data_IF_083165640140
#
_entry.id   IF_083165640140
#
_cell.length_a   1.000
_cell.length_b   1.000
_cell.length_c   1.000
_cell.angle_alpha   90.00
_cell.angle_beta   90.00
_cell.angle_gamma   90.00
#
_symmetry.space_group_name_H-M   'P 1'
#
loop_
_entity.id
_entity.type
_entity.pdbx_description
1 polymer ?
#
# COMPACT_ATOMS: atom_id res chain seq x y z
N UNK A 1 17.30 -46.32 41.94
CA UNK A 1 17.59 -45.19 41.54
C UNK A 1 17.09 -44.04 40.55
N UNK A 2 16.72 -43.94 39.64
CA UNK A 2 15.98 -43.54 38.56
C UNK A 2 15.37 -41.88 39.04
N UNK A 3 16.31 -40.92 38.21
CA UNK A 3 16.44 -39.54 38.62
C UNK A 3 14.87 -39.32 37.76
N UNK A 4 13.99 -38.98 38.13
CA UNK A 4 12.68 -38.01 37.43
C UNK A 4 13.87 -37.18 36.30
N UNK A 5 13.28 -36.75 35.36
CA UNK A 5 13.76 -35.79 34.75
C UNK A 5 13.02 -34.50 34.56
N UNK A 6 12.93 -33.66 35.23
CA UNK A 6 11.94 -32.49 35.45
C UNK A 6 11.38 -32.20 34.45
N UNK A 7 10.10 -32.02 34.12
CA UNK A 7 9.00 -31.43 32.96
C UNK A 7 9.77 -29.79 33.39
N UNK A 8 10.39 -29.26 32.49
CA UNK A 8 10.79 -27.85 32.32
C UNK A 8 9.72 -27.63 31.29
N UNK A 9 8.62 -26.66 31.68
CA UNK A 9 7.87 -26.30 30.04
C UNK A 9 8.87 -25.49 29.32
N UNK A 10 8.59 -26.34 28.37
CA UNK A 10 9.08 -25.35 26.82
C UNK A 10 8.48 -24.16 26.48
N UNK A 11 9.59 -23.24 26.55
CA UNK A 11 9.59 -21.73 25.92
C UNK A 11 8.69 -22.36 25.02
N UNK A 12 7.87 -21.47 24.37
CA UNK A 12 7.39 -21.01 22.87
C UNK A 12 8.35 -20.65 22.36
N UNK A 13 9.17 -21.20 21.73
CA UNK A 13 10.33 -20.54 20.74
C UNK A 13 9.53 -20.05 19.67
N UNK A 14 9.28 -18.70 19.48
CA UNK A 14 8.74 -17.89 18.22
C UNK A 14 9.58 -18.77 17.11
N UNK A 15 9.35 -19.40 16.51
CA UNK A 15 10.08 -19.38 14.79
C UNK A 15 9.90 -18.01 14.26
N UNK A 16 11.06 -17.38 14.20
CA UNK A 16 11.05 -16.02 13.59
C UNK A 16 11.88 -16.28 11.71
N UNK A 17 10.65 -16.56 10.90
CA UNK A 17 11.08 -17.19 9.34
C UNK A 17 10.86 -15.43 8.70
N UNK A 18 11.67 -15.26 7.66
CA UNK A 18 11.67 -14.38 7.02
C UNK A 18 11.30 -14.21 5.81
N UNK A 19 10.71 -12.96 4.73
CA UNK A 19 10.17 -13.78 3.59
C UNK A 19 11.15 -14.01 2.76
N UNK A 20 12.57 -13.73 2.73
CA UNK A 20 13.13 -14.00 1.68
C UNK A 20 13.32 -15.37 1.29
N UNK A 21 13.46 -15.66 3.06
CA UNK A 21 13.42 -17.40 3.29
C UNK A 21 12.97 -18.22 2.31
N UNK A 22 11.58 -17.58 2.71
CA UNK A 22 10.25 -18.53 1.77
C UNK A 22 10.66 -18.24 0.82
N UNK A 23 10.88 -16.98 0.00
CA UNK A 23 11.41 -17.21 -1.64
C UNK A 23 11.69 -17.90 -2.40
N UNK A 24 13.34 -18.29 -1.57
CA UNK A 24 14.34 -18.78 -1.84
C UNK A 24 14.06 -20.57 -1.74
N UNK A 25 13.01 -20.62 -0.55
CA UNK A 25 12.69 -22.04 -0.31
C UNK A 25 11.40 -22.36 -1.41
N UNK A 26 11.17 -21.41 -2.12
CA UNK A 26 9.76 -21.88 -3.03
C UNK A 26 10.41 -22.16 -4.33
N UNK A 27 11.76 -20.78 -4.44
CA UNK A 27 12.32 -21.37 -5.65
C UNK A 27 13.24 -22.52 -5.76
N UNK A 28 14.01 -23.12 -4.74
CA UNK A 28 14.54 -24.21 -4.68
C UNK A 28 13.34 -25.59 -4.70
N UNK A 29 12.38 -25.38 -4.49
CA UNK A 29 11.09 -26.68 -3.94
C UNK A 29 11.23 -27.55 -5.03
N UNK A 30 11.14 -26.90 -6.42
CA UNK A 30 10.64 -27.40 -7.54
C UNK A 30 12.10 -27.83 -8.34
N UNK A 31 12.90 -27.87 -7.77
CA UNK A 31 15.01 -28.59 -8.11
C UNK A 31 14.91 -29.87 -7.90
N UNK A 32 13.18 -30.76 -6.51
CA UNK A 32 13.46 -31.86 -6.20
C UNK A 32 14.55 -32.09 -5.34
N UNK A 33 15.08 -31.52 -4.24
CA UNK A 33 15.96 -31.33 -3.38
C UNK A 33 15.25 -32.00 -2.54
N UNK A 34 15.74 -32.69 -1.46
CA UNK A 34 15.33 -33.42 0.22
C UNK A 34 14.77 -32.50 0.56
N UNK A 35 13.37 -32.72 1.63
CA UNK A 35 13.12 -31.47 2.41
C UNK A 35 13.83 -31.16 3.00
N UNK A 36 14.81 -31.74 3.99
CA UNK A 36 15.90 -31.44 5.01
C UNK A 36 17.24 -30.41 4.52
N UNK A 37 17.30 -30.96 3.30
CA UNK A 37 18.48 -30.05 2.65
C UNK A 37 18.13 -28.60 2.15
N UNK A 38 16.95 -28.56 1.72
CA UNK A 38 15.78 -27.20 1.28
C UNK A 38 15.77 -26.30 2.46
N UNK A 39 15.61 -26.99 3.51
CA UNK A 39 15.76 -26.39 5.04
C UNK A 39 16.36 -25.56 5.56
N UNK A 40 17.70 -26.36 5.92
CA UNK A 40 19.24 -26.43 5.89
C UNK A 40 19.62 -25.14 5.01
N UNK A 41 19.12 -24.95 3.38
CA UNK A 41 20.04 -24.29 2.51
C UNK A 41 19.17 -22.85 2.72
N UNK A 42 17.86 -22.26 3.34
CA UNK A 42 17.16 -21.50 2.76
C UNK A 42 16.72 -20.99 4.47
N UNK A 43 16.60 -21.60 5.20
CA UNK A 43 16.33 -20.78 6.92
C UNK A 43 16.84 -20.82 7.74
N UNK A 44 17.52 -19.85 8.07
CA UNK A 44 17.98 -19.11 8.90
C UNK A 44 18.11 -19.89 10.83
N UNK A 45 17.14 -20.62 10.67
CA UNK A 45 16.75 -21.38 11.93
C UNK A 45 15.88 -22.81 11.59
N UNK A 46 16.99 -23.19 11.13
CA UNK A 46 16.92 -24.82 10.40
C UNK A 46 17.03 -25.94 11.52
N UNK A 47 17.23 -25.42 12.68
CA UNK A 47 17.10 -27.03 13.41
C UNK A 47 15.90 -26.79 14.14
N UNK A 48 15.25 -25.16 14.80
CA UNK A 48 14.65 -25.09 15.37
C UNK A 48 13.20 -25.88 14.69
N UNK A 49 12.60 -25.11 13.10
CA UNK A 49 12.15 -25.62 11.68
C UNK A 49 11.78 -27.55 12.21
N UNK A 50 13.12 -28.21 12.05
CA UNK A 50 12.99 -29.92 11.75
C UNK A 50 12.54 -30.25 13.20
N UNK A 51 12.77 -29.73 14.11
CA UNK A 51 12.19 -30.16 15.27
C UNK A 51 10.70 -30.06 15.75
N UNK A 52 10.08 -29.09 15.48
CA UNK A 52 8.55 -28.75 14.84
C UNK A 52 8.42 -29.92 14.21
N UNK A 53 8.77 -30.45 12.95
CA UNK A 53 8.52 -30.93 12.13
C UNK A 53 8.79 -32.57 12.67
N UNK A 54 9.79 -33.08 13.51
CA UNK A 54 9.96 -34.12 14.20
C UNK A 54 8.83 -34.59 15.44
N UNK A 55 8.08 -33.47 15.93
CA UNK A 55 7.37 -33.10 16.88
C UNK A 55 5.68 -33.49 15.53
N UNK A 56 5.79 -33.43 14.42
CA UNK A 56 4.63 -33.96 13.51
C UNK A 56 3.72 -32.57 13.05
N UNK A 57 3.77 -31.67 13.46
CA UNK A 57 4.07 -30.24 13.09
C UNK A 57 3.91 -30.17 11.62
N UNK A 58 2.47 -29.91 10.70
CA UNK A 58 3.11 -29.62 9.37
C UNK A 58 4.09 -28.44 8.91
N UNK A 59 4.99 -28.45 8.19
CA UNK A 59 5.65 -27.53 7.58
C UNK A 59 5.09 -25.86 7.29
N UNK A 60 3.95 -26.13 7.16
CA UNK A 60 2.69 -24.79 6.18
C UNK A 60 2.21 -24.34 8.24
N UNK A 61 2.49 -25.10 9.10
CA UNK A 61 1.76 -24.28 10.02
C UNK A 61 3.46 -24.24 10.49
N UNK A 62 4.48 -24.34 10.71
CA UNK A 62 5.82 -24.01 11.49
C UNK A 62 5.82 -22.58 11.05
N UNK A 63 6.04 -22.57 9.47
CA UNK A 63 6.26 -21.24 8.74
C UNK A 63 5.02 -20.73 9.01
N UNK A 64 4.17 -20.56 9.50
CA UNK A 64 3.15 -19.27 9.41
C UNK A 64 2.78 -19.24 11.04
N UNK A 65 3.79 -19.92 12.12
CA UNK A 65 3.11 -20.02 13.57
C UNK A 65 3.80 -18.77 13.93
N UNK A 66 2.90 -17.79 15.08
CA UNK A 66 2.86 -16.74 15.37
C UNK A 66 3.55 -15.56 14.54
N UNK A 67 3.18 -15.79 13.78
CA UNK A 67 3.16 -14.25 12.38
C UNK A 67 2.28 -13.54 12.13
N UNK A 68 2.62 -12.45 12.26
CA UNK A 68 1.87 -10.85 12.22
C UNK A 68 1.69 -10.12 10.91
N UNK A 69 2.91 -10.12 10.34
CA UNK A 69 2.15 -10.16 8.95
C UNK A 69 1.56 -10.30 7.91
N UNK A 70 1.06 -8.95 7.04
CA UNK A 70 -0.44 -9.42 6.16
C UNK A 70 0.45 -10.97 5.14
N UNK A 71 1.35 -10.79 4.56
CA UNK A 71 2.29 -11.65 3.84
C UNK A 71 1.66 -13.14 4.75
N UNK A 72 2.36 -13.71 5.80
CA UNK A 72 2.44 -15.25 6.86
C UNK A 72 0.33 -15.41 6.85
N UNK A 73 -0.15 -14.10 7.36
CA UNK A 73 -1.91 -14.31 7.01
C UNK A 73 -2.29 -15.04 5.45
N UNK A 74 -2.20 -14.48 4.88
CA UNK A 74 -2.40 -15.10 3.32
C UNK A 74 -1.69 -16.23 3.18
N UNK A 75 -0.25 -16.38 3.29
CA UNK A 75 0.56 -17.77 3.34
C UNK A 75 -0.61 -18.92 4.01
N UNK A 76 -1.35 -18.51 5.35
CA UNK A 76 -1.92 -19.21 6.22
C UNK A 76 -3.39 -19.91 5.77
N UNK A 77 -3.76 -19.32 4.99
CA UNK A 77 -5.12 -19.26 4.52
C UNK A 77 -4.81 -20.53 3.26
N UNK A 78 -4.13 -19.74 2.65
CA UNK A 78 -3.40 -20.56 1.09
C UNK A 78 -3.13 -22.09 1.18
N UNK A 79 -2.29 -22.05 2.19
CA UNK A 79 -1.70 -23.25 2.53
C UNK A 79 -2.65 -24.72 2.98
N UNK A 80 -4.05 -24.16 3.70
CA UNK A 80 -5.03 -24.97 4.03
C UNK A 80 -5.42 -25.70 2.80
N UNK A 81 -5.72 -24.85 1.68
CA UNK A 81 -6.45 -25.43 0.54
C UNK A 81 -5.57 -25.64 -0.80
N UNK A 82 -4.48 -24.95 -0.59
CA UNK A 82 -3.44 -25.08 -2.17
C UNK A 82 -1.98 -26.10 -1.32
N UNK A 83 -1.45 -26.17 -2.40
CA UNK A 83 -0.24 -26.99 -2.13
C UNK A 83 0.96 -25.85 -1.61
N UNK A 84 1.96 -26.03 -0.96
CA UNK A 84 2.57 -24.95 -0.50
C UNK A 84 3.48 -24.02 -1.15
N UNK A 85 3.88 -24.63 -2.70
CA UNK A 85 4.64 -24.05 -3.70
C UNK A 85 3.22 -23.12 -4.76
N UNK A 86 2.46 -23.46 -4.71
CA UNK A 86 1.03 -22.65 -5.36
C UNK A 86 1.17 -21.39 -4.21
N UNK A 87 0.80 -22.31 -3.07
CA UNK A 87 0.30 -20.93 -2.07
C UNK A 87 1.27 -19.88 -1.74
N UNK A 88 2.92 -20.23 -1.86
CA UNK A 88 3.66 -19.06 -1.64
C UNK A 88 3.54 -18.32 -3.50
N UNK A 89 3.41 -19.04 -4.49
CA UNK A 89 3.39 -18.75 -5.63
C UNK A 89 2.31 -17.26 -5.53
N UNK A 90 0.85 -17.95 -5.69
CA UNK A 90 0.14 -17.01 -5.38
C UNK A 90 0.03 -16.00 -3.99
N UNK A 91 0.64 -15.94 -2.82
CA UNK A 91 0.89 -14.69 -1.86
C UNK A 91 1.90 -13.84 -2.70
N UNK A 92 3.30 -14.60 -3.03
CA UNK A 92 4.33 -13.27 -3.65
C UNK A 92 3.49 -12.40 -4.99
N UNK A 93 2.57 -13.25 -5.58
CA UNK A 93 1.58 -12.74 -7.14
C UNK A 93 1.30 -11.27 -6.37
N UNK A 94 0.16 -11.95 -5.38
CA UNK A 94 -1.10 -11.08 -4.76
C UNK A 94 -0.18 -9.74 -4.06
N UNK A 95 0.97 -10.31 -3.27
CA UNK A 95 1.77 -8.61 -2.80
C UNK A 95 2.36 -8.23 -3.96
N UNK A 96 2.94 -8.46 -4.62
CA UNK A 96 3.89 -8.09 -5.47
C UNK A 96 3.38 -7.19 -6.62
N UNK A 97 1.68 -7.47 -6.33
CA UNK A 97 0.90 -6.34 -7.61
C UNK A 97 0.24 -5.43 -6.53
N UNK A 98 0.08 -5.49 -5.44
CA UNK A 98 0.16 -4.86 -4.44
C UNK A 98 0.94 -3.75 -3.98
N UNK A 99 2.42 -4.53 -3.39
CA UNK A 99 3.35 -3.81 -3.30
C UNK A 99 3.99 -2.98 -4.70
N UNK A 100 4.39 -3.22 -5.53
CA UNK A 100 4.81 -2.87 -6.58
C UNK A 100 3.80 -0.86 -6.72
N UNK A 101 3.02 -1.21 -7.04
CA UNK A 101 1.57 0.03 -6.89
C UNK A 101 2.05 1.03 -6.12
N UNK A 102 2.47 0.73 -4.41
CA UNK A 102 2.74 1.81 -3.28
C UNK A 102 4.17 1.88 -3.07
N UNK A 103 5.06 1.26 -3.67
CA UNK A 103 6.60 1.65 -4.04
C UNK A 103 6.62 2.69 -4.78
N UNK A 104 5.82 2.24 -6.17
CA UNK A 104 5.78 3.46 -7.52
C UNK A 104 5.34 4.51 -7.19
N UNK A 105 4.39 4.72 -6.66
CA UNK A 105 3.80 5.93 -5.87
C UNK A 105 4.49 6.45 -4.96
N UNK A 106 5.02 6.13 -3.85
CA UNK A 106 6.04 6.74 -2.47
C UNK A 106 7.25 6.84 -3.17
N UNK A 107 7.72 6.28 -4.30
CA UNK A 107 8.77 7.06 -5.33
C UNK A 107 8.43 7.66 -5.85
N UNK A 108 7.78 8.42 -6.85
CA UNK A 108 6.96 9.35 -7.37
C UNK A 108 6.84 10.13 -6.29
N UNK A 109 5.96 10.63 -5.33
CA UNK A 109 5.66 11.49 -4.35
C UNK A 109 6.89 11.93 -3.83
N UNK A 110 7.91 11.24 -3.06
CA UNK A 110 8.94 11.75 -2.14
C UNK A 110 9.85 12.54 -2.53
N UNK A 111 9.90 12.94 -3.90
CA UNK A 111 10.67 14.31 -4.02
C UNK A 111 10.29 15.86 -4.20
N UNK A 112 9.17 15.30 -4.53
CA UNK A 112 7.91 16.97 -4.37
C UNK A 112 7.60 17.09 -3.32
N UNK A 113 7.54 16.36 -2.35
CA UNK A 113 7.16 16.37 -0.75
C UNK A 113 8.37 16.54 -0.24
N UNK A 114 9.64 16.58 -0.77
CA UNK A 114 10.78 16.73 0.27
C UNK A 114 11.33 18.26 -0.05
N UNK A 115 10.73 18.58 -1.42
CA UNK A 115 10.94 19.69 -1.90
C UNK A 115 9.95 20.87 -1.44
N UNK A 116 8.59 20.60 -1.60
CA UNK A 116 7.84 21.15 -0.82
C UNK A 116 7.96 21.46 0.83
N UNK A 117 8.52 20.25 1.97
CA UNK A 117 8.87 20.87 2.98
C UNK A 117 9.91 21.60 3.12
N UNK A 118 10.91 21.74 2.26
CA UNK A 118 12.18 22.06 2.03
C UNK A 118 11.86 23.70 1.97
N UNK A 119 10.74 24.03 0.96
CA UNK A 119 10.29 25.00 0.90
C UNK A 119 9.67 25.95 2.10
N UNK A 120 9.15 25.18 2.57
CA UNK A 120 8.12 25.50 4.00
C UNK A 120 9.42 26.35 4.98
N UNK A 121 10.06 25.28 4.99
CA UNK A 121 11.34 25.63 5.65
C UNK A 121 12.31 26.82 5.71
N UNK A 122 12.22 26.72 4.62
CA UNK A 122 12.81 28.41 3.68
C UNK A 122 12.04 29.65 4.17
N UNK A 123 10.68 29.26 3.60
CA UNK A 123 9.77 30.63 3.92
C UNK A 123 9.48 31.08 5.61
N UNK A 124 9.48 29.45 6.37
CA UNK A 124 9.75 29.79 8.34
C UNK A 124 11.18 30.50 8.10
N UNK A 125 12.01 30.14 7.80
CA UNK A 125 13.65 31.03 8.12
C UNK A 125 13.75 32.56 7.72
N UNK A 126 13.18 32.48 6.65
CA UNK A 126 13.22 34.07 6.27
C UNK A 126 12.18 34.96 6.73
N UNK A 127 10.83 34.32 7.08
CA UNK A 127 9.77 35.02 8.07
C UNK A 127 10.54 35.48 9.66
N UNK A 128 10.96 34.26 9.85
CA UNK A 128 10.90 34.66 11.67
C UNK A 128 12.69 34.79 12.17
N UNK A 129 13.76 34.75 11.10
CA UNK A 129 14.89 35.29 11.68
C UNK A 129 15.29 36.70 10.38
N UNK A 130 15.50 36.26 9.02
CA UNK A 130 16.06 37.22 8.34
C UNK A 130 15.40 38.52 8.54
N UNK A 131 13.52 38.41 7.96
CA UNK A 131 12.40 39.79 8.34
C UNK A 131 12.62 40.42 9.86
N UNK A 132 12.75 39.97 11.00
CA UNK A 132 13.03 40.15 11.97
C UNK A 132 14.36 41.42 12.22
N UNK A 133 15.60 41.04 11.57
CA UNK A 133 16.59 41.03 11.46
C UNK A 133 16.31 42.52 10.54
N UNK A 134 15.80 42.83 9.85
CA UNK A 134 15.60 43.64 8.59
C UNK A 134 14.75 44.64 9.14
N UNK A 135 14.02 44.48 10.19
CA UNK A 135 12.62 45.56 10.36
C UNK A 135 13.11 46.72 10.34
N UNK A 136 14.04 47.15 10.59
CA UNK A 136 14.61 48.52 10.73
C UNK A 136 14.95 49.37 9.52
N UNK A 137 15.10 48.69 8.57
CA UNK A 137 15.31 49.14 7.13
C UNK A 137 14.42 48.71 5.60
N UNK A 138 13.66 47.79 6.67
CA UNK A 138 12.17 47.95 5.75
C UNK A 138 10.89 48.99 5.89
N UNK A 139 10.94 49.56 5.07
CA UNK A 139 9.60 50.70 5.17
C UNK A 139 8.45 50.13 4.63
N UNK A 140 8.73 49.14 3.99
CA UNK A 140 7.26 48.28 3.13
C UNK A 140 6.68 47.53 3.70
N UNK A 141 5.81 47.76 4.49
CA UNK A 141 4.40 46.85 5.11
C UNK A 141 4.45 45.83 4.35
N UNK A 142 4.20 46.24 2.70
CA UNK A 142 3.69 45.14 1.81
C UNK A 142 4.39 43.41 1.66
N UNK A 143 5.51 43.76 2.12
CA UNK A 143 6.83 42.77 2.00
C UNK A 143 6.68 41.74 3.31
N UNK A 144 6.02 42.11 4.79
CA UNK A 144 6.25 41.80 6.15
C UNK A 144 4.24 41.25 5.67
N UNK A 145 3.30 41.77 4.67
CA UNK A 145 2.27 41.14 5.12
C UNK A 145 2.27 39.51 3.81
N UNK A 146 3.16 40.10 2.91
CA UNK A 146 3.40 38.96 1.67
C UNK A 146 4.32 38.03 2.46
N UNK A 147 4.85 38.07 3.07
CA UNK A 147 5.33 36.78 3.33
C UNK A 147 4.71 36.09 4.78
N UNK A 148 4.25 36.86 5.44
CA UNK A 148 3.41 36.01 6.53
C UNK A 148 2.42 35.70 5.60
N UNK A 149 1.50 35.90 4.41
CA UNK A 149 0.31 35.09 3.69
C UNK A 149 1.21 33.98 3.17
N UNK A 150 2.30 34.36 2.31
CA UNK A 150 2.89 32.74 1.68
C UNK A 150 2.63 31.73 3.03
N UNK A 151 3.46 31.92 4.51
CA UNK A 151 3.66 31.17 5.21
C UNK A 151 2.37 30.70 5.63
N UNK A 152 1.33 31.36 6.08
CA UNK A 152 -0.24 30.98 6.57
C UNK A 152 -0.61 29.84 5.24
N UNK A 153 -0.34 30.27 4.17
CA UNK A 153 -0.93 29.56 2.85
C UNK A 153 -0.46 28.32 2.56
N UNK A 154 1.51 28.06 2.96
CA UNK A 154 1.92 26.84 3.37
C UNK A 154 1.69 26.15 4.48
N UNK A 155 1.78 26.29 5.87
CA UNK A 155 0.89 26.12 6.96
C UNK A 155 -0.81 25.48 6.58
N UNK A 156 -1.55 26.44 6.51
CA UNK A 156 -3.03 25.83 5.67
C UNK A 156 -2.84 24.74 4.92
N UNK A 157 -2.13 24.41 3.79
CA UNK A 157 -1.81 23.80 2.80
C UNK A 157 -1.71 22.22 3.22
N UNK A 158 -0.16 22.45 4.16
CA UNK A 158 0.18 21.03 5.09
C UNK A 158 -0.57 20.90 6.12
N UNK A 159 -1.53 21.18 7.31
CA UNK A 159 -2.64 21.10 7.47
C UNK A 159 -3.77 20.58 7.39
N UNK A 160 -4.16 21.34 6.30
CA UNK A 160 -5.02 20.71 4.79
C UNK A 160 -4.78 19.29 4.06
N UNK A 161 -3.52 18.49 4.20
CA UNK A 161 -3.30 17.29 3.95
C UNK A 161 -3.03 16.55 5.33
N UNK A 162 -2.44 17.08 6.10
CA UNK A 162 -2.94 16.10 6.84
C UNK A 162 -3.93 15.94 7.78
N UNK A 163 -4.98 17.11 7.85
CA UNK A 163 -6.56 16.64 7.90
C UNK A 163 -7.22 15.60 7.25
N UNK A 164 -6.79 15.46 5.72
CA UNK A 164 -7.53 15.05 4.83
C UNK A 164 -6.83 13.60 4.98
N UNK A 165 -5.20 13.35 5.44
CA UNK A 165 -5.32 11.72 5.58
C UNK A 165 -6.01 11.47 6.78
N UNK A 166 -5.58 12.13 7.79
CA UNK A 166 -6.55 11.77 9.22
C UNK A 166 -7.94 11.68 8.85
N UNK A 167 -8.84 12.25 8.36
CA UNK A 167 -10.10 12.12 7.61
C UNK A 167 -10.58 10.71 7.10
N UNK A 168 -9.40 10.30 6.24
CA UNK A 168 -9.10 9.08 5.08
C UNK A 168 -9.32 7.89 5.92
N UNK A 169 -8.59 8.29 7.01
CA UNK A 169 -8.08 6.95 8.05
C UNK A 169 -9.03 6.54 8.64
N UNK A 170 -9.47 7.55 9.74
CA UNK A 170 -11.38 7.49 10.60
C UNK A 170 -12.38 7.01 9.37
N UNK A 171 -12.52 8.01 8.24
CA UNK A 171 -13.58 7.00 7.08
C UNK A 171 -13.10 5.45 6.66
N UNK A 172 -11.93 5.55 6.86
CA UNK A 172 -11.76 3.92 6.45
C UNK A 172 -11.96 3.03 7.38
N UNK A 173 -11.95 3.26 8.44
CA UNK A 173 -11.64 2.58 9.75
C UNK A 173 -12.81 2.80 10.10
N UNK A 174 -14.04 3.43 10.20
CA UNK A 174 -15.51 3.59 10.59
C UNK A 174 -16.20 3.24 9.74
N UNK A 175 -15.63 3.61 8.40
CA UNK A 175 -16.82 2.85 7.28
C UNK A 175 -16.46 1.44 6.74
N UNK A 176 -15.39 0.77 7.17
CA UNK A 176 -15.00 -0.81 6.73
C UNK A 176 -16.78 -1.45 7.39
N UNK A 177 -17.57 -0.92 8.12
CA UNK A 177 -18.61 -1.85 8.22
C UNK A 177 -20.07 -1.09 7.16
N UNK A 178 -19.47 -0.22 6.36
CA UNK A 178 -20.97 0.01 4.98
C UNK A 178 -19.81 0.34 3.65
N UNK A 179 -19.47 -0.21 2.93
CA UNK A 179 -18.53 -0.42 1.75
C UNK A 179 -18.79 1.12 1.16
N UNK A 180 -18.79 1.96 0.95
CA UNK A 180 -18.90 2.88 0.75
C UNK A 180 -16.94 3.88 0.45
N UNK A 181 -17.26 3.94 -1.13
CA UNK A 181 -15.38 4.54 -1.42
C UNK A 181 -15.80 5.62 -1.83
N UNK A 182 -15.91 6.86 -0.89
CA UNK A 182 -15.77 8.08 -2.11
C UNK A 182 -14.81 8.53 -3.10
N UNK A 183 -14.03 7.87 -3.05
CA UNK A 183 -12.63 8.25 -3.54
C UNK A 183 -12.64 7.37 -4.96
N UNK A 184 -12.52 8.05 -6.06
CA UNK A 184 -12.20 6.74 -7.41
C UNK A 184 -11.20 6.13 -7.82
N UNK A 185 -9.93 7.09 -6.79
CA UNK A 185 -8.53 6.71 -7.05
C UNK A 185 -8.80 5.02 -5.88
N UNK A 186 -9.15 5.59 -4.75
CA UNK A 186 -9.40 4.05 -3.75
C UNK A 186 -10.09 2.91 -4.58
N UNK A 187 -11.63 3.18 -5.50
CA UNK A 187 -11.67 2.00 -6.25
C UNK A 187 -11.29 1.51 -6.84
N UNK A 188 -10.55 2.01 -7.97
CA UNK A 188 -9.80 1.21 -9.22
C UNK A 188 -8.48 0.66 -8.01
N UNK A 189 -7.93 0.94 -6.56
CA UNK A 189 -7.36 0.09 -6.27
C UNK A 189 -7.40 -0.95 -6.04
N UNK A 190 -8.80 -1.04 -5.04
CA UNK A 190 -9.17 -2.09 -4.56
C UNK A 190 -10.08 -3.16 -6.03
N UNK A 191 -10.78 -2.49 -6.74
CA UNK A 191 -10.53 -3.39 -7.93
C UNK A 191 -9.63 -4.22 -8.77
N UNK A 192 -8.27 -3.43 -8.49
CA UNK A 192 -6.87 -3.96 -9.10
C UNK A 192 -6.75 -5.10 -8.13
N UNK A 193 -6.65 -4.70 -6.93
CA UNK A 193 -6.43 -5.77 -5.62
C UNK A 193 -7.33 -7.21 -5.67
N UNK A 194 -8.44 -6.93 -5.92
CA UNK A 194 -9.45 -7.89 -6.39
C UNK A 194 -8.90 -8.92 -7.70
N UNK A 195 -9.02 -8.21 -8.50
CA UNK A 195 -8.39 -8.80 -9.87
C UNK A 195 -7.16 -9.56 -10.08
N UNK A 196 -6.46 -9.02 -9.64
CA UNK A 196 -5.09 -9.57 -8.98
C UNK A 196 -4.98 -10.90 -8.40
N UNK A 197 -5.82 -10.62 -6.71
CA UNK A 197 -6.40 -11.73 -6.08
C UNK A 197 -6.71 -12.66 -7.01
N UNK A 198 -7.50 -12.76 -7.64
CA UNK A 198 -8.67 -13.42 -8.46
C UNK A 198 -7.75 -14.26 -9.74
N UNK A 199 -6.91 -13.15 -9.90
CA UNK A 199 -6.09 -14.00 -11.50
C UNK A 199 -4.85 -14.85 -10.46
N UNK A 200 -4.40 -14.32 -9.38
CA UNK A 200 -4.05 -15.54 -8.84
C UNK A 200 -4.35 -16.92 -8.24
N UNK A 201 -5.32 -16.79 -8.01
CA UNK A 201 -6.06 -18.17 -7.48
C UNK A 201 -6.76 -18.60 -8.76
N UNK A 202 -7.05 -17.99 -9.89
CA UNK A 202 -7.53 -18.65 -11.07
C UNK A 202 -6.41 -20.01 -11.75
N UNK A 203 -5.62 -20.20 -11.45
CA UNK A 203 -4.87 -21.17 -12.16
C UNK A 203 -4.94 -22.36 -10.66
N UNK A 204 -5.14 -22.20 -9.66
CA UNK A 204 -5.04 -22.79 -8.93
C UNK A 204 -6.43 -23.75 -8.45
N UNK A 205 -7.74 -23.24 -8.79
CA UNK A 205 -8.95 -23.12 -8.39
C UNK A 205 -9.44 -24.02 -10.31
N UNK A 206 -10.42 -24.35 -10.39
CA UNK A 206 -11.59 -25.11 -11.44
C UNK A 206 -12.95 -24.15 -11.14
N UNK A 207 -13.63 -23.38 -10.09
CA UNK A 207 -14.34 -23.00 -9.82
C UNK A 207 -14.31 -21.33 -9.22
N UNK A 208 -15.24 -20.32 -9.93
CA UNK A 208 -15.46 -19.20 -9.37
C UNK A 208 -15.50 -18.99 -7.93
N UNK A 209 -16.82 -20.05 -7.73
CA UNK A 209 -16.95 -20.04 -6.77
C UNK A 209 -15.99 -20.56 -5.37
N UNK A 210 -15.22 -21.77 -6.05
CA UNK A 210 -13.96 -21.96 -4.83
C UNK A 210 -13.11 -20.48 -4.67
N UNK A 211 -12.97 -19.99 -5.84
CA UNK A 211 -12.06 -18.72 -5.74
C UNK A 211 -12.25 -17.86 -4.89
N UNK A 212 -13.84 -17.64 -5.04
CA UNK A 212 -14.35 -16.59 -3.80
C UNK A 212 -14.44 -16.59 -2.55
N UNK A 213 -14.84 -18.26 -2.03
CA UNK A 213 -14.84 -18.78 -0.88
C UNK A 213 -13.48 -18.54 0.08
N UNK A 214 -12.84 -18.59 -1.26
CA UNK A 214 -10.88 -18.48 -0.62
C UNK A 214 -10.75 -17.34 -0.59
N UNK A 215 -11.26 -16.45 -1.16
CA UNK A 215 -10.55 -15.19 -0.81
C UNK A 215 -11.69 -14.38 0.22
N UNK A 216 -13.14 -14.85 0.68
CA UNK A 216 -13.61 -14.80 1.35
C UNK A 216 -12.81 -14.87 3.19
N UNK A 217 -12.49 -16.13 2.72
CA UNK A 217 -11.90 -16.60 4.09
C UNK A 217 -10.85 -15.67 5.17
N UNK A 218 -10.08 -14.82 3.91
CA UNK A 218 -9.41 -13.57 4.14
C UNK A 218 -10.01 -12.44 4.26
N UNK A 219 -10.82 -12.64 5.51
CA UNK A 219 -12.23 -11.60 5.98
C UNK A 219 -10.89 -10.56 6.93
N UNK A 220 -9.33 -10.37 6.88
CA UNK A 220 -8.70 -9.44 7.50
C UNK A 220 -8.63 -8.13 6.42
N UNK A 221 -9.23 -8.70 4.85
CA UNK A 221 -8.93 -8.09 4.20
C UNK A 221 -10.08 -7.24 3.01
N UNK A 222 -10.10 -5.82 2.65
CA UNK A 222 -11.22 -5.68 2.45
C UNK A 222 -11.56 -6.34 0.81
N UNK A 223 -10.73 -6.90 0.53
CA UNK A 223 -11.33 -8.12 -0.93
C UNK A 223 -11.62 -9.20 -0.28
N UNK A 224 -11.53 -9.88 0.95
CA UNK A 224 -12.21 -10.85 1.40
C UNK A 224 -13.52 -10.20 1.81
N UNK A 225 -13.87 -9.17 2.29
CA UNK A 225 -15.51 -8.52 2.67
C UNK A 225 -16.51 -8.57 1.65
N UNK A 226 -15.80 -8.04 0.42
CA UNK A 226 -16.01 -7.92 -0.94
C UNK A 226 -16.76 -9.25 -1.27
N UNK A 227 -15.82 -10.42 -1.16
CA UNK A 227 -16.14 -11.55 -1.82
C UNK A 227 -17.29 -12.23 -0.98
N UNK A 228 -16.90 -12.04 0.28
CA UNK A 228 -18.44 -12.23 0.97
C UNK A 228 -19.82 -12.09 1.16
N UNK A 229 -19.70 -10.57 0.55
CA UNK A 229 -20.52 -9.96 0.00
C UNK A 229 -21.50 -10.56 -1.16
N UNK A 230 -20.84 -11.09 -1.89
CA UNK A 230 -20.89 -11.37 -2.99
C UNK A 230 -21.32 -13.05 -2.74
N UNK A 231 -20.48 -14.11 -2.24
CA UNK A 231 -21.21 -15.00 -1.92
C UNK A 231 -22.47 -15.30 -1.66
N UNK A 232 -22.83 -14.24 -0.34
CA UNK A 232 -23.71 -13.86 0.37
C UNK A 232 -25.08 -13.52 -0.51
N UNK A 233 -24.71 -12.39 -1.36
CA UNK A 233 -25.97 -12.35 -2.74
C UNK A 233 -26.52 -13.42 -3.40
N UNK A 234 -25.31 -14.66 -4.22
CA UNK A 234 -25.36 -15.51 -4.40
C UNK A 234 -26.51 -17.06 -3.45
N UNK A 235 -26.03 -16.77 -2.44
CA UNK A 235 -26.86 -17.83 -1.69
C UNK A 235 -28.53 -16.94 -1.41
N UNK A 236 -28.92 -15.78 -1.83
CA UNK A 236 -30.14 -14.97 -2.03
C UNK A 236 -30.91 -15.31 -3.40
N UNK A 237 -29.70 -15.83 -4.08
CA UNK A 237 -30.22 -16.07 -5.48
C UNK A 237 -30.19 -15.47 -6.92
N UNK A 238 -29.20 -14.31 -6.36
CA UNK A 238 -28.93 -13.69 -7.73
C UNK A 238 -27.90 -13.72 -8.06
N UNK A 239 -27.50 -13.35 -9.74
CA UNK A 239 -26.79 -13.65 -10.24
C UNK A 239 -25.38 -13.31 -9.90
N UNK A 240 -24.23 -13.65 -10.64
CA UNK A 240 -22.79 -13.63 -10.46
C UNK A 240 -23.07 -11.96 -11.04
N UNK A 241 -23.58 -12.03 -12.16
CA UNK A 241 -23.38 -10.37 -12.29
C UNK A 241 -23.80 -9.32 -12.27
N UNK A 242 -25.13 -9.39 -11.32
CA UNK A 242 -25.56 -8.74 -10.71
C UNK A 242 -24.79 -8.51 -9.21
N UNK A 243 -24.33 -9.58 -8.26
CA UNK A 243 -23.82 -9.35 -7.27
C UNK A 243 -22.30 -8.54 -7.30
N UNK A 244 -22.04 -8.38 -8.51
CA UNK A 244 -20.47 -8.25 -8.46
C UNK A 244 -21.14 -6.19 -9.37
N UNK A 245 -22.36 -6.11 -9.86
CA UNK A 245 -22.51 -4.68 -10.25
C UNK A 245 -23.44 -3.73 -9.47
N UNK A 246 -23.70 -4.37 -8.37
CA UNK A 246 -24.17 -3.80 -6.72
C UNK A 246 -23.26 -3.37 -5.86
N UNK A 247 -21.90 -3.85 -6.09
CA UNK A 247 -20.34 -3.63 -4.83
C UNK A 247 -20.39 -2.29 -5.54
N UNK A 248 -20.77 -1.39 -4.59
CA UNK A 248 -20.56 0.10 -4.53
C UNK A 248 -18.55 0.57 -4.51
N UNK A 249 -18.02 -0.04 -4.06
CA UNK A 249 -16.97 0.01 -4.11
C UNK A 249 -15.55 -0.38 -5.38
N UNK A 250 -16.56 -1.27 -6.18
CA UNK A 250 -15.88 -1.19 -7.36
C UNK A 250 -15.68 -0.48 -8.48
N UNK A 251 -14.62 0.25 -9.39
CA UNK A 251 -14.75 0.93 -10.15
C UNK A 251 -15.67 1.16 -11.49
N UNK A 252 -16.25 2.14 -11.84
CA UNK A 252 -17.28 1.81 -12.96
C UNK A 252 -16.56 1.35 -14.45
N UNK A 253 -15.18 1.35 -14.80
CA UNK A 253 -14.44 0.93 -15.42
C UNK A 253 -14.12 -0.30 -16.01
N UNK A 254 -14.03 -1.45 -14.28
CA UNK A 254 -14.00 -2.22 -13.56
C UNK A 254 -15.25 -3.19 -14.17
N UNK A 255 -16.49 -2.47 -13.31
CA UNK A 255 -18.15 -3.18 -14.15
C UNK A 255 -17.97 -3.96 -15.09
N UNK A 256 -18.18 -2.58 -16.18
CA UNK A 256 -18.35 -2.62 -17.41
C UNK A 256 -17.22 -4.04 -18.19
N UNK A 257 -16.17 -3.82 -18.10
CA UNK A 257 -14.71 -4.93 -18.40
C UNK A 257 -15.77 -6.73 -17.97
N UNK A 258 -15.93 -6.27 -16.31
CA UNK A 258 -16.53 -7.51 -16.13
C UNK A 258 -17.91 -8.24 -16.72
N UNK A 259 -18.71 -7.11 -16.80
CA UNK A 259 -20.03 -7.87 -17.57
C UNK A 259 -19.04 -8.26 -19.13
N UNK A 260 -18.59 -8.10 -19.67
CA UNK A 260 -17.84 -8.16 -21.30
C UNK A 260 -17.53 -9.94 -20.87
N UNK A 261 -16.61 -9.89 -19.63
CA UNK A 261 -15.83 -10.76 -19.08
C UNK A 261 -16.88 -12.00 -18.96
N UNK A 262 -17.86 -11.89 -18.12
CA UNK A 262 -18.53 -12.76 -18.13
C UNK A 262 -19.49 -13.17 -19.18
N UNK A 263 -20.14 -12.31 -19.95
CA UNK A 263 -20.68 -12.62 -21.34
C UNK A 263 -19.82 -13.40 -22.13
N UNK A 264 -18.81 -13.15 -22.67
CA UNK A 264 -17.50 -13.69 -23.34
C UNK A 264 -16.75 -15.23 -22.86
N UNK A 265 -17.03 -15.50 -21.44
CA UNK A 265 -16.29 -16.51 -20.72
C UNK A 265 -14.66 -16.58 -20.78
N UNK A 266 -14.68 -14.85 -21.03
CA UNK A 266 -13.09 -14.85 -21.25
C UNK A 266 -12.86 -14.18 -20.06
N UNK A 267 -12.72 -14.57 -18.47
CA UNK A 267 -12.73 -13.56 -17.80
C UNK A 267 -10.72 -13.52 -17.65
N UNK A 268 -10.10 -14.58 -17.93
CA UNK A 268 -8.78 -13.58 -17.97
C UNK A 268 -7.83 -12.77 -18.38
N UNK A 269 -8.43 -13.03 -19.76
CA UNK A 269 -8.28 -11.99 -21.17
C UNK A 269 -8.78 -10.38 -20.46
N UNK A 270 -9.66 -10.22 -19.95
CA UNK A 270 -10.33 -8.77 -18.94
C UNK A 270 -9.86 -8.41 -18.36
N UNK A 271 -9.33 -9.39 -17.21
CA UNK A 271 -8.94 -8.74 -15.95
C UNK A 271 -7.19 -8.56 -16.87
N UNK A 272 -6.60 -9.35 -17.38
CA UNK A 272 -5.24 -8.58 -17.83
C UNK A 272 -5.52 -6.96 -18.62
N UNK A 273 -6.56 -7.31 -19.37
CA UNK A 273 -6.54 -5.88 -19.75
C UNK A 273 -7.09 -4.80 -18.32
N UNK A 274 -7.60 -5.30 -18.05
CA UNK A 274 -8.18 -4.45 -16.71
C UNK A 274 -6.55 -3.69 -15.50
N UNK A 275 -6.07 -4.74 -15.21
CA UNK A 275 -4.58 -4.72 -14.88
C UNK A 275 -4.26 -3.72 -15.63
N UNK A 276 -3.44 -3.69 -16.68
CA UNK A 276 -2.50 -3.18 -17.46
C UNK A 276 -3.47 -1.50 -17.73
N UNK A 277 -4.58 -1.33 -17.97
CA UNK A 277 -5.64 0.04 -17.96
C UNK A 277 -4.99 0.35 -16.81
N UNK A 278 -5.74 -0.12 -15.84
CA UNK A 278 -5.89 0.46 -14.35
C UNK A 278 -4.68 0.93 -13.52
N UNK A 279 -3.60 0.16 -13.89
CA UNK A 279 -2.07 0.58 -13.57
C UNK A 279 -1.77 1.85 -14.54
N UNK A 280 -1.86 1.97 -15.55
CA UNK A 280 -1.40 2.94 -16.45
C UNK A 280 -1.91 4.53 -15.71
N UNK A 281 -3.38 4.12 -15.68
CA UNK A 281 -4.58 5.08 -15.45
C UNK A 281 -4.06 5.69 -14.11
N UNK A 282 -3.63 5.09 -12.92
CA UNK A 282 -3.02 5.37 -11.49
C UNK A 282 -1.71 5.71 -11.65
N UNK A 283 -0.94 5.69 -12.95
CA UNK A 283 0.57 6.23 -12.60
C UNK A 283 0.62 7.69 -13.63
N UNK A 284 -0.32 7.93 -14.16
CA UNK A 284 -1.06 8.89 -14.93
C UNK A 284 -1.52 9.90 -13.78
N UNK A 285 -2.31 9.43 -12.80
CA UNK A 285 -2.87 10.51 -11.86
C UNK A 285 -1.66 10.91 -10.75
N UNK A 286 -0.98 9.79 -10.66
CA UNK A 286 0.32 10.35 -9.61
C UNK A 286 1.20 11.36 -10.12
N UNK A 287 1.67 10.67 -11.32
CA UNK A 287 1.93 11.26 -12.08
C UNK A 287 1.68 13.46 -12.27
N UNK A 288 0.06 13.26 -13.01
CA UNK A 288 -0.11 14.28 -12.41
C UNK A 288 -0.21 15.16 -11.14
N UNK A 289 -0.69 14.51 -9.84
CA UNK A 289 -0.30 15.04 -8.85
C UNK A 289 0.60 15.89 -8.39
N UNK A 290 1.86 15.02 -8.49
CA UNK A 290 3.50 14.82 -8.32
C UNK A 290 3.83 16.34 -9.50
N UNK A 291 3.56 16.39 -9.98
CA UNK A 291 3.63 17.44 -11.35
C UNK A 291 2.84 18.41 -10.52
N UNK A 292 1.93 18.64 -10.01
CA UNK A 292 0.94 19.89 -9.22
C UNK A 292 1.70 20.31 -8.17
N UNK A 293 2.39 19.50 -7.21
CA UNK A 293 3.17 19.78 -6.10
C UNK A 293 3.66 20.29 -6.43
N UNK A 294 5.09 19.65 -7.70
CA UNK A 294 6.44 20.30 -7.87
C UNK A 294 6.68 21.77 -8.62
N UNK A 295 5.44 21.98 -9.08
CA UNK A 295 4.93 23.53 -10.24
C UNK A 295 4.86 24.50 -8.48
N UNK A 296 4.13 23.90 -8.10
CA UNK A 296 3.66 24.61 -6.90
C UNK A 296 5.30 25.04 -5.66
N UNK A 297 5.56 24.03 -5.63
CA UNK A 297 6.92 24.46 -5.20
C UNK A 297 7.83 25.37 -5.54
N UNK A 298 8.06 24.85 -6.94
CA UNK A 298 9.03 25.59 -7.72
C UNK A 298 8.68 27.37 -7.47
N UNK A 299 7.49 27.46 -8.27
CA UNK A 299 6.66 29.06 -7.89
C UNK A 299 7.41 29.48 -6.66
N UNK A 300 6.42 28.72 -5.56
CA UNK A 300 7.03 29.63 -4.42
C UNK A 300 8.31 29.34 -3.62
N UNK A 301 9.52 28.94 -4.40
CA UNK A 301 10.56 29.30 -3.86
C UNK A 301 11.08 30.44 -4.99
N UNK A 302 10.34 30.51 -6.18
CA UNK A 302 11.09 30.94 -6.95
C UNK A 302 10.94 32.92 -6.26
N UNK A 303 9.11 32.80 -5.77
CA UNK A 303 8.82 34.07 -5.27
C UNK A 303 9.82 34.55 -4.07
N UNK A 304 9.84 33.56 -3.29
CA UNK A 304 11.00 33.82 -2.18
C UNK A 304 12.28 34.44 -2.70
N UNK A 305 12.73 33.21 -3.39
CA UNK A 305 14.11 34.27 -4.25
C UNK A 305 14.16 35.81 -4.43
N UNK A 306 13.14 36.11 -5.38
CA UNK A 306 12.65 37.44 -5.94
C UNK A 306 12.45 38.62 -4.33
N UNK A 307 11.88 37.94 -3.47
CA UNK A 307 11.49 38.81 -2.27
C UNK A 307 13.07 39.06 -1.50
N UNK A 308 13.66 38.02 -1.39
CA UNK A 308 15.37 38.09 -0.44
C UNK A 308 15.89 39.07 -1.84
N UNK A 309 15.98 38.84 -2.91
CA UNK A 309 16.97 39.86 -3.60
C UNK A 309 16.16 41.52 -3.20
N UNK A 310 14.69 41.95 -3.24
CA UNK A 310 14.48 42.88 -2.65
C UNK A 310 14.77 43.40 -1.24
N UNK A 311 14.77 42.81 -0.65
CA UNK A 311 15.45 42.83 0.50
C UNK A 311 16.93 43.17 0.95
N UNK A 312 17.57 42.56 0.52
CA UNK A 312 19.21 42.70 -0.01
C UNK A 312 19.27 43.86 -0.70
N UNK A 313 18.42 43.93 -1.65
CA UNK A 313 18.68 45.95 -2.45
C UNK A 313 18.08 46.89 -1.84
N UNK A 314 16.91 47.07 -0.37
CA UNK A 314 17.33 47.97 -0.09
C UNK A 314 18.20 48.78 0.80
N UNK A 315 19.07 47.97 1.71
CA UNK A 315 19.63 48.93 2.11
C UNK A 315 21.19 49.75 0.94
N UNK A 316 21.37 49.07 -0.15
CA UNK A 316 22.06 49.30 -1.36
C UNK A 316 21.41 51.23 -1.92
N UNK A 317 19.94 50.97 -1.58
CA UNK A 317 19.03 51.64 -2.05
C UNK A 317 19.22 53.08 -1.38
N UNK A 318 19.31 52.95 -0.16
CA UNK A 318 19.61 53.93 0.99
C UNK A 318 21.10 54.79 0.59
N UNK A 319 22.06 54.12 0.28
CA UNK A 319 23.71 54.32 0.13
C UNK A 319 23.48 54.88 -1.24
N UNK A 320 22.62 55.25 -2.07
CA UNK A 320 22.50 56.06 -2.97
C UNK A 320 21.65 57.23 -3.35
N UNK A 321 21.05 57.57 -2.16
CA UNK A 321 20.85 58.63 -1.68
C UNK A 321 21.15 59.43 -0.65
N UNK A 322 22.52 59.42 -0.52
CA UNK A 322 23.28 60.19 0.02
C UNK A 322 24.48 60.40 -0.33
#
# INVERSE_FOLDING_TARGET
>A
MKKDISWMPRQNTTVLVYRDEIEQFAMLMNQGLPLDTLIHLTFKKDEEILDHLKEGMRLQEVLTLHQKKLYFKYLKILSQKLNLSDAITCVHKIEKSSNTFFETLLKKISYPFFLLIFAFFMILFFSDYVLVQMKDYISNISVFVFINVLKYTFALGILSIVFYLILYYLLFYKYNNKMQCPFNLMKKMISLQFVCMYQALDKSYNSTQEILETMASMNFSVVGKISQEILDDLKTGKSLEESFLEIKVFDSQFKKMLVYALTSNQMYVFFDLYIKKCSFDLEKSVKKISTGIQMFSYISIGILVLIVYQIMMMPLNMLNQF
#
